data_IF_222518510683
#
_entry.id   IF_222518510683
#
_cell.length_a   1.000
_cell.length_b   1.000
_cell.length_c   1.000
_cell.angle_alpha   90.00
_cell.angle_beta   90.00
_cell.angle_gamma   90.00
#
_symmetry.space_group_name_H-M   'P 1'
#
loop_
_entity.id
_entity.type
_entity.pdbx_description
1 polymer ?
#
# COMPACT_ATOMS: atom_id res chain seq x y z
N UNK A 1 5.60 -7.87 7.45
CA UNK A 1 5.21 -9.28 6.47
C UNK A 1 4.45 -8.17 4.97
N UNK A 2 5.23 -8.44 3.78
CA UNK A 2 4.43 -7.78 2.77
C UNK A 2 3.71 -8.69 2.15
N UNK A 3 2.92 -8.95 2.98
CA UNK A 3 1.31 -9.57 1.97
C UNK A 3 0.39 -9.16 1.44
N UNK A 4 0.39 -7.42 1.32
CA UNK A 4 -0.74 -6.67 0.65
C UNK A 4 0.21 -6.45 -0.35
N UNK A 5 1.14 -5.96 -0.68
CA UNK A 5 2.51 -6.02 -1.84
C UNK A 5 2.36 -7.05 -3.03
N UNK A 6 2.78 -8.07 -1.60
CA UNK A 6 2.84 -9.61 -2.84
C UNK A 6 1.40 -10.01 -3.25
N UNK A 7 0.17 -9.69 -3.16
CA UNK A 7 -1.15 -10.25 -3.79
C UNK A 7 -1.17 -9.51 -4.79
N UNK A 8 -0.43 -8.05 -5.43
CA UNK A 8 -0.69 -7.30 -6.49
C UNK A 8 0.76 -8.00 -7.43
N UNK A 9 2.16 -8.03 -6.40
CA UNK A 9 3.44 -8.01 -7.01
C UNK A 9 4.00 -9.74 -6.36
N UNK A 10 3.31 -10.78 -7.39
CA UNK A 10 4.11 -12.38 -6.67
C UNK A 10 5.69 -12.15 -6.48
N UNK A 11 5.78 -13.21 -5.46
CA UNK A 11 7.34 -13.21 -5.76
C UNK A 11 7.85 -13.70 -6.88
N UNK A 12 9.04 -13.11 -7.33
CA UNK A 12 9.76 -13.23 -8.31
C UNK A 12 9.33 -12.00 -9.48
N UNK A 13 8.56 -11.07 -9.14
CA UNK A 13 7.95 -9.45 -9.90
C UNK A 13 9.39 -9.46 -9.78
N UNK A 14 9.90 -8.76 -11.31
CA UNK A 14 10.93 -7.95 -11.61
C UNK A 14 10.18 -6.00 -11.72
N UNK A 15 10.39 -5.02 -10.71
CA UNK A 15 9.68 -3.43 -10.85
C UNK A 15 10.07 -3.02 -11.95
N UNK A 16 11.57 -3.45 -12.47
CA UNK A 16 11.82 -2.66 -13.85
C UNK A 16 10.90 -2.39 -15.02
N UNK A 17 10.17 -3.92 -14.98
CA UNK A 17 9.19 -4.13 -15.85
C UNK A 17 7.77 -3.76 -15.77
N UNK A 18 7.48 -3.24 -14.30
CA UNK A 18 6.48 -2.30 -14.20
C UNK A 18 6.57 -0.66 -14.21
N UNK A 19 5.14 -0.62 -14.54
CA UNK A 19 5.60 1.16 -14.75
C UNK A 19 5.23 1.66 -13.72
N UNK A 20 6.13 3.16 -12.94
CA UNK A 20 5.64 3.50 -12.01
C UNK A 20 4.34 4.23 -11.66
N UNK A 21 3.78 3.99 -12.63
CA UNK A 21 1.98 4.83 -12.30
C UNK A 21 1.07 3.24 -12.15
N UNK A 22 1.46 2.29 -12.10
CA UNK A 22 0.94 1.25 -11.46
C UNK A 22 1.39 0.80 -10.17
N UNK A 23 2.84 1.20 -9.83
CA UNK A 23 3.33 0.90 -8.32
C UNK A 23 2.63 1.79 -7.54
N UNK A 24 2.83 3.22 -8.02
CA UNK A 24 2.00 4.19 -7.31
C UNK A 24 0.60 4.15 -7.35
N UNK A 25 -0.67 3.40 -7.91
CA UNK A 25 -1.42 2.86 -7.90
C UNK A 25 -1.49 1.79 -6.77
N UNK A 26 -1.14 0.80 -7.17
CA UNK A 26 -0.92 0.01 -5.97
C UNK A 26 -0.69 0.44 -4.36
N UNK A 27 0.26 1.40 -4.16
CA UNK A 27 0.52 1.76 -2.86
C UNK A 27 -0.46 2.33 -2.93
N UNK A 28 -0.99 3.47 -3.61
CA UNK A 28 -2.35 4.07 -3.14
C UNK A 28 -3.24 3.64 -2.67
N UNK A 29 -4.05 2.24 -2.81
CA UNK A 29 -4.53 1.58 -2.71
C UNK A 29 -4.54 0.87 -1.54
N UNK A 30 -3.22 -0.08 -1.34
CA UNK A 30 -2.79 -0.15 -0.12
C UNK A 30 -2.74 0.97 1.34
N UNK A 31 -2.64 2.02 1.22
CA UNK A 31 -2.44 3.30 1.88
C UNK A 31 -4.28 3.43 1.70
N UNK A 32 -4.88 3.59 1.44
CA UNK A 32 -5.88 4.03 1.65
C UNK A 32 -7.13 2.89 1.86
N UNK A 33 -6.30 1.77 2.32
CA UNK A 33 -7.24 0.76 2.36
C UNK A 33 -7.58 1.05 3.62
N UNK A 34 -9.36 0.81 4.18
CA UNK A 34 -9.37 1.27 5.99
C UNK A 34 -8.95 -0.49 6.17
N UNK A 35 -8.78 0.02 7.81
CA UNK A 35 -8.46 -1.29 8.49
C UNK A 35 -9.25 -1.46 9.89
N UNK A 36 -9.76 -2.22 10.25
CA UNK A 36 -10.51 -2.30 11.47
C UNK A 36 -9.85 -2.50 12.74
N UNK A 37 -8.46 -2.92 12.79
CA UNK A 37 -7.56 -3.05 13.50
C UNK A 37 -7.22 -1.55 13.82
N UNK A 38 -7.21 -0.20 12.91
CA UNK A 38 -6.95 1.00 13.10
C UNK A 38 -7.74 1.92 13.52
N UNK A 39 -9.17 1.41 13.64
CA UNK A 39 -10.55 1.65 14.10
C UNK A 39 -11.35 2.54 12.71
N UNK A 40 -10.97 1.13 11.87
CA UNK A 40 -11.80 1.40 10.57
C UNK A 40 -11.25 2.83 9.85
N UNK A 41 -9.26 3.77 9.94
CA UNK A 41 -9.01 4.80 9.63
C UNK A 41 -7.93 4.11 8.24
N UNK A 42 -7.44 4.73 7.58
CA UNK A 42 -6.86 4.39 6.36
C UNK A 42 -4.80 4.34 7.44
N UNK A 43 -4.04 3.52 7.07
CA UNK A 43 -2.88 3.87 7.15
C UNK A 43 -2.09 5.14 7.17
N UNK A 44 -2.49 5.98 5.55
CA UNK A 44 -2.53 7.37 5.32
C UNK A 44 -2.55 8.43 6.49
N UNK A 45 -4.06 8.09 7.64
CA UNK A 45 -4.52 8.34 8.24
C UNK A 45 -3.55 9.15 9.45
N UNK A 46 -2.90 7.48 9.66
CA UNK A 46 -2.46 7.95 10.86
C UNK A 46 -1.07 7.97 10.55
N UNK A 47 -0.17 7.94 9.50
CA UNK A 47 0.74 8.57 9.23
C UNK A 47 0.57 9.73 8.73
N UNK A 48 -0.62 11.18 8.41
CA UNK A 48 -0.50 12.19 8.39
C UNK A 48 -0.74 12.87 10.16
N UNK A 49 -1.46 12.09 10.94
CA UNK A 49 -2.00 12.75 12.20
C UNK A 49 -0.75 12.65 13.10
N UNK A 50 0.80 11.69 12.63
CA UNK A 50 1.97 11.31 13.52
C UNK A 50 3.02 12.21 13.23
N UNK A 51 2.65 12.38 11.49
CA UNK A 51 4.46 12.75 11.46
C UNK A 51 4.71 14.02 10.57
N UNK A 52 3.19 14.97 10.42
CA UNK A 52 3.06 15.56 9.99
C UNK A 52 2.72 16.84 10.75
#
# INVERSE_FOLDING_TARGET
MNSELRHWFPKGNDFNNVSQQKINWVVNVINEKLRPILNWRTAKDLFLENFI
#
